data_IF_298446122046
#
_entry.id   IF_298446122046
#
_cell.length_a   1.000
_cell.length_b   1.000
_cell.length_c   1.000
_cell.angle_alpha   90.00
_cell.angle_beta   90.00
_cell.angle_gamma   90.00
#
_symmetry.space_group_name_H-M   'P 1'
#
loop_
_entity.id
_entity.type
_entity.pdbx_description
1 polymer ?
#
# COMPACT_ATOMS: atom_id res chain seq x y z
N UNK A 1 9.81 9.45 -4.87
CA UNK A 1 8.85 9.59 -3.50
C UNK A 1 8.27 10.86 -3.58
N UNK A 2 9.22 11.61 -4.60
CA UNK A 2 8.55 13.27 -4.49
C UNK A 2 6.90 13.23 -4.88
N UNK A 3 6.41 13.85 -4.50
CA UNK A 3 4.94 14.70 -4.76
C UNK A 3 3.94 13.50 -4.36
N UNK A 4 4.44 12.58 -3.34
CA UNK A 4 3.07 11.62 -2.93
C UNK A 4 2.64 11.90 -1.61
N UNK A 5 1.37 12.09 -1.71
CA UNK A 5 0.82 12.29 -0.22
C UNK A 5 -0.62 10.96 -0.30
N UNK A 6 -0.58 10.69 0.89
CA UNK A 6 -1.28 9.48 1.34
C UNK A 6 -2.04 10.01 2.30
N UNK A 7 -3.02 9.83 1.96
CA UNK A 7 -4.47 9.66 3.11
C UNK A 7 -4.34 8.62 4.13
N UNK A 8 -5.73 8.53 4.82
CA UNK A 8 -6.58 8.07 5.62
C UNK A 8 -6.99 6.73 4.84
N UNK A 9 -6.86 5.61 5.30
CA UNK A 9 -7.53 4.03 5.00
C UNK A 9 -9.07 4.87 4.56
N UNK A 10 -8.97 4.05 3.17
CA UNK A 10 -10.10 4.09 2.30
C UNK A 10 -10.61 3.08 1.53
N UNK A 11 -11.20 2.24 2.67
CA UNK A 11 -10.94 0.85 1.80
C UNK A 11 -12.62 0.76 0.91
N UNK A 12 -13.78 1.52 1.01
CA UNK A 12 -14.53 2.20 0.14
C UNK A 12 -14.47 2.50 -0.91
N UNK A 13 -13.37 3.40 -1.34
CA UNK A 13 -12.80 3.28 -2.79
C UNK A 13 -11.84 2.89 -3.40
N UNK A 14 -11.39 2.11 -2.90
CA UNK A 14 -10.44 0.84 -3.49
C UNK A 14 -8.92 0.62 -3.46
N UNK A 15 -9.18 1.71 -2.26
CA UNK A 15 -7.93 2.80 -2.03
C UNK A 15 -6.97 3.44 -2.75
N UNK A 16 -7.68 3.97 -3.50
CA UNK A 16 -7.14 4.94 -4.81
C UNK A 16 -6.08 4.45 -5.38
N UNK A 17 -5.96 2.99 -6.28
CA UNK A 17 -4.81 3.15 -7.13
C UNK A 17 -4.22 3.58 -7.71
N UNK A 18 -3.30 4.15 -8.28
CA UNK A 18 -2.67 5.48 -8.86
C UNK A 18 -1.58 4.57 -9.62
N UNK A 19 -1.67 4.77 -11.06
CA UNK A 19 -1.18 3.34 -12.60
C UNK A 19 0.31 4.18 -12.06
N UNK A 20 0.28 5.55 -12.08
CA UNK A 20 1.53 6.35 -12.74
C UNK A 20 2.91 5.58 -11.37
N UNK A 21 2.68 5.31 -10.25
CA UNK A 21 3.38 5.25 -9.43
C UNK A 21 3.28 4.09 -8.95
N UNK A 22 2.34 2.99 -9.17
CA UNK A 22 1.70 1.43 -8.32
C UNK A 22 1.93 1.89 -7.09
N UNK A 23 1.40 2.97 -6.51
CA UNK A 23 0.88 2.70 -4.96
C UNK A 23 -0.53 2.98 -5.09
N UNK A 24 -0.72 2.71 -3.88
CA UNK A 24 -2.52 2.48 -3.35
C UNK A 24 -2.22 4.00 -2.64
N UNK A 25 -3.09 4.78 -2.87
CA UNK A 25 -2.62 6.28 -2.46
C UNK A 25 -3.19 6.51 -0.97
N UNK A 26 -4.50 5.58 -0.08
CA UNK A 26 -5.15 5.52 0.89
C UNK A 26 -3.74 4.43 1.74
N UNK A 27 -3.78 4.66 3.09
CA UNK A 27 -2.99 4.11 3.88
C UNK A 27 -3.84 2.15 3.67
N UNK A 28 -3.14 1.02 3.42
CA UNK A 28 -3.77 0.50 3.92
C UNK A 28 -3.43 -0.63 5.10
N UNK A 29 -4.29 -0.98 5.87
CA UNK A 29 -3.81 -1.18 7.24
C UNK A 29 -3.57 -2.65 7.69
N UNK A 30 -3.43 -3.44 6.68
CA UNK A 30 -2.56 -5.23 6.59
C UNK A 30 -2.26 -5.58 5.34
N UNK A 31 -1.19 -6.48 6.42
CA UNK A 31 -0.06 -6.67 4.89
C UNK A 31 -1.80 -7.82 4.00
N UNK A 32 -2.79 -8.54 4.64
CA UNK A 32 -3.71 -9.13 3.90
C UNK A 32 -4.54 -8.43 3.27
N UNK A 33 -5.05 -7.12 3.36
CA UNK A 33 -5.72 -6.67 2.77
C UNK A 33 -4.81 -5.55 1.72
N UNK A 34 -3.59 -5.59 2.40
CA UNK A 34 -2.72 -5.29 0.72
C UNK A 34 -3.01 -6.44 -0.45
N UNK A 35 -2.65 -7.34 0.23
CA UNK A 35 -1.74 -8.48 -1.02
C UNK A 35 -3.46 -8.90 -1.49
N UNK A 36 -4.64 -8.84 -1.25
CA UNK A 36 -5.70 -9.18 -1.70
C UNK A 36 -6.17 -7.75 -2.59
N UNK A 37 -5.51 -6.46 -2.61
CA UNK A 37 -5.84 -5.48 -3.25
C UNK A 37 -4.99 -5.34 -4.47
N UNK A 38 -3.64 -6.05 -4.20
CA UNK A 38 -2.32 -6.15 -5.11
C UNK A 38 -3.03 -7.14 -6.11
N UNK A 39 -2.89 -8.06 -5.74
CA UNK A 39 -4.13 -9.38 -6.80
C UNK A 39 -5.40 -8.72 -7.66
N UNK A 40 -6.33 -7.91 -7.55
CA UNK A 40 -7.26 -7.11 -7.95
C UNK A 40 -6.10 -6.20 -9.49
N UNK A 41 -5.22 -6.03 -8.91
CA UNK A 41 -4.70 -5.06 -10.15
C UNK A 41 -3.78 -5.35 -10.89
N UNK A 42 -3.66 -6.97 -11.20
CA UNK A 42 -2.72 -7.43 -11.35
C UNK A 42 -1.10 -8.24 -10.92
N UNK A 43 -0.55 -7.46 -9.54
CA UNK A 43 0.50 -8.05 -9.05
C UNK A 43 -0.41 -9.45 -8.29
N UNK A 44 0.89 -10.46 -8.36
CA UNK A 44 0.60 -11.74 -7.41
C UNK A 44 2.00 -12.36 -6.87
N UNK A 45 2.70 -11.97 -6.90
CA UNK A 45 4.32 -12.14 -5.80
C UNK A 45 3.87 -11.30 -5.02
N UNK A 46 4.49 -11.75 -3.94
CA UNK A 46 4.73 -10.95 -2.43
C UNK A 46 6.32 -10.69 -1.79
N UNK A 47 6.75 -9.58 -2.21
CA UNK A 47 7.88 -9.03 -2.06
C UNK A 47 8.62 -9.94 -0.59
N UNK A 48 9.78 -10.60 -0.72
CA UNK A 48 10.34 -10.69 0.73
C UNK A 48 10.77 -9.73 1.17
N UNK A 49 10.66 -8.10 0.67
CA UNK A 49 11.02 -6.78 1.44
C UNK A 49 10.20 -6.48 2.40
N UNK A 50 8.76 -6.79 1.87
CA UNK A 50 7.86 -6.50 3.20
C UNK A 50 7.86 -7.73 4.09
N UNK A 51 8.06 -6.76 5.55
CA UNK A 51 8.18 -7.81 7.17
C UNK A 51 7.30 -8.28 7.48
N UNK A 52 5.86 -8.71 7.16
CA UNK A 52 4.93 -9.39 7.12
C UNK A 52 4.48 -10.38 6.34
N UNK A 53 3.73 -11.41 6.93
CA UNK A 53 3.61 -12.90 5.97
C UNK A 53 2.13 -11.87 5.29
N UNK A 54 1.44 -12.49 4.05
CA UNK A 54 0.50 -12.12 3.46
C UNK A 54 -0.75 -12.54 4.11
N UNK A 55 -0.44 -13.31 5.37
CA UNK A 55 -1.19 -13.32 5.97
C UNK A 55 -2.11 -12.76 7.83
N UNK A 56 -1.16 -11.21 8.12
CA UNK A 56 -0.92 -10.91 9.07
C UNK A 56 -2.54 -9.79 8.85
N UNK A 57 -3.03 -9.65 9.46
CA UNK A 57 -4.20 -8.68 9.97
C UNK A 57 -4.57 -7.90 10.62
N UNK A 58 -2.86 -7.65 11.31
CA UNK A 58 -2.72 -6.71 12.45
C UNK A 58 -2.32 -5.56 11.59
N UNK A 59 -3.75 -4.28 12.57
CA UNK A 59 -3.91 -2.58 11.81
C UNK A 59 -2.24 -2.13 12.06
N UNK A 60 -1.84 -1.38 10.91
CA UNK A 60 -1.07 -0.23 11.13
C UNK A 60 -1.54 0.49 10.30
N UNK A 61 -0.94 1.83 10.99
CA UNK A 61 -1.88 3.02 10.25
C UNK A 61 -0.89 3.47 9.60
N UNK A 62 0.27 3.42 9.75
CA UNK A 62 1.50 4.46 8.63
C UNK A 62 1.88 2.96 7.42
N UNK A 63 1.51 2.26 7.22
CA UNK A 63 1.99 1.43 6.10
C UNK A 63 0.99 2.22 5.15
N UNK A 64 1.94 1.74 3.94
CA UNK A 64 1.39 1.54 2.49
C UNK A 64 1.25 0.43 1.63
N UNK A 65 0.34 0.11 0.72
CA UNK A 65 0.15 -0.78 -0.15
C UNK A 65 1.04 -0.30 -1.89
N UNK A 66 1.76 -1.56 -2.25
CA UNK A 66 2.48 -0.74 -3.53
C UNK A 66 2.31 -1.86 -4.52
N UNK A 67 2.12 -1.94 -5.52
CA UNK A 67 2.14 -2.81 -6.92
C UNK A 67 3.10 -2.00 -7.78
N UNK A 68 4.22 -3.27 -8.18
CA UNK A 68 5.05 -2.95 -9.27
C UNK A 68 4.74 -3.71 -10.28
N UNK A 69 4.32 -3.26 -11.18
CA UNK A 69 4.39 -4.17 -12.63
C UNK A 69 4.76 -4.71 -13.29
N UNK A 70 6.30 -4.26 -13.61
CA UNK A 70 7.07 -4.67 -13.77
C UNK A 70 7.63 -5.86 -13.49
N UNK A 71 7.34 -6.18 -12.22
CA UNK A 71 7.99 -7.43 -11.50
C UNK A 71 6.43 -8.11 -10.97
N UNK A 72 5.37 -7.47 -11.53
CA UNK A 72 3.77 -8.14 -10.91
C UNK A 72 4.59 -8.24 -9.04
N UNK A 73 5.39 -7.35 -8.22
CA UNK A 73 5.29 -7.61 -7.12
C UNK A 73 4.33 -6.29 -6.13
N UNK A 74 4.11 -7.23 -5.09
CA UNK A 74 3.13 -6.63 -4.32
C UNK A 74 4.58 -6.28 -2.80
N UNK A 75 4.29 -4.98 -2.13
CA UNK A 75 5.16 -4.63 -1.17
C UNK A 75 3.78 -3.89 -0.31
N UNK A 76 4.29 -4.19 1.10
CA UNK A 76 3.70 -3.67 2.08
C UNK A 76 4.37 -3.00 2.96
N UNK A 77 5.50 -1.81 2.85
CA UNK A 77 6.08 -0.87 3.95
C UNK A 77 5.36 0.26 4.21
N UNK A 78 6.18 0.88 5.20
CA UNK A 78 5.75 2.00 6.19
C UNK A 78 6.01 3.08 5.22
N UNK A 79 5.22 3.82 5.62
CA UNK A 79 5.20 5.41 4.96
C UNK A 79 6.18 6.68 5.74
N UNK A 80 6.72 7.04 5.27
CA UNK A 80 7.81 7.99 5.62
C UNK A 80 7.22 9.18 5.96
N UNK A 81 7.61 9.78 7.22
CA UNK A 81 6.54 11.15 7.32
C UNK A 81 6.29 12.03 6.99
N UNK A 82 7.32 12.32 5.85
CA UNK A 82 7.13 13.54 4.84
C UNK A 82 6.06 13.46 3.89
N UNK A 83 5.56 11.99 3.58
CA UNK A 83 4.14 11.44 3.08
C UNK A 83 3.18 11.07 3.56
N UNK A 84 2.86 11.79 5.02
CA UNK A 84 1.66 11.01 5.90
C UNK A 84 1.01 12.28 5.75
N UNK A 85 0.30 12.49 4.61
CA UNK A 85 -1.15 13.87 4.36
C UNK A 85 -2.26 14.44 5.81
N UNK A 86 -2.07 13.10 6.22
CA UNK A 86 -3.24 13.04 7.48
C UNK A 86 -2.33 13.51 8.49
N UNK A 87 -1.65 13.29 9.05
CA UNK A 87 -0.69 13.73 10.05
C UNK A 87 -0.54 15.24 10.44
N UNK A 88 -0.59 15.84 9.39
CA UNK A 88 -0.59 17.52 8.84
C UNK A 88 -1.83 18.54 8.63
N UNK A 89 -3.02 17.70 8.74
CA UNK A 89 -3.83 18.07 8.25
C UNK A 89 -5.25 18.34 9.65
#
# INVERSE_FOLDING_TARGET
>A
MKGLNFSMPCPERGHDFHWKSGNFMCAVTSAKECFDSCLKVGCREWSFTSFMSIRDTTPRKHYRCRCVPAYRLCTYNAIPKAYRGYENA
#
